data_IF_325406111490
#
_entry.id   IF_325406111490
#
_cell.length_a   1.000
_cell.length_b   1.000
_cell.length_c   1.000
_cell.angle_alpha   90.00
_cell.angle_beta   90.00
_cell.angle_gamma   90.00
#
_symmetry.space_group_name_H-M   'P 1'
#
loop_
_entity.id
_entity.type
_entity.pdbx_description
1 polymer ?
#
# COMPACT_ATOMS: atom_id res chain seq x y z
N UNK A 1 -3.26 66.73 8.38
CA UNK A 1 -3.33 65.55 8.94
C UNK A 1 -1.39 64.60 8.01
N UNK A 2 -1.07 63.92 9.36
CA UNK A 2 0.42 63.94 9.02
C UNK A 2 0.60 62.72 8.14
N UNK A 3 2.02 63.10 7.58
CA UNK A 3 2.39 62.01 6.65
C UNK A 3 2.96 60.85 6.80
N UNK A 4 3.42 60.67 7.96
CA UNK A 4 3.41 59.20 9.09
C UNK A 4 1.97 58.30 9.20
N UNK A 5 1.19 59.20 9.04
CA UNK A 5 -0.43 58.08 9.18
C UNK A 5 -0.48 57.61 7.45
N UNK A 6 0.14 57.89 6.67
CA UNK A 6 -0.25 57.72 5.19
C UNK A 6 0.90 56.27 4.73
N UNK A 7 2.09 56.52 5.75
CA UNK A 7 3.19 55.16 6.19
C UNK A 7 2.96 54.15 7.10
N UNK A 8 2.16 54.21 8.06
CA UNK A 8 1.61 53.44 8.82
C UNK A 8 0.64 52.17 8.16
N UNK A 9 -0.36 52.94 7.50
CA UNK A 9 -1.49 52.22 6.84
C UNK A 9 -1.42 51.08 5.63
N UNK A 10 -0.30 51.08 4.84
CA UNK A 10 0.63 50.00 3.92
C UNK A 10 1.29 49.24 4.60
N UNK A 11 1.43 49.44 5.57
CA UNK A 11 2.86 48.55 7.05
C UNK A 11 1.75 47.83 7.72
N UNK A 12 0.73 48.19 7.82
CA UNK A 12 -0.73 47.44 8.65
C UNK A 12 -1.12 46.79 7.67
N UNK A 13 -1.23 47.38 6.72
CA UNK A 13 -1.63 46.30 5.54
C UNK A 13 -0.94 44.81 4.97
N UNK A 14 0.17 45.28 5.15
CA UNK A 14 1.34 43.91 4.81
C UNK A 14 1.42 43.37 6.12
N UNK A 15 1.37 43.88 7.54
CA UNK A 15 1.31 42.92 8.34
C UNK A 15 -0.02 42.07 8.30
N UNK A 16 -1.26 42.88 7.77
CA UNK A 16 -2.21 41.42 7.73
C UNK A 16 -2.68 40.97 6.93
N UNK A 17 -1.90 40.73 5.94
CA UNK A 17 -1.29 40.43 4.95
C UNK A 17 -0.54 38.89 5.35
N UNK A 18 0.21 38.73 5.53
CA UNK A 18 1.44 38.32 6.33
C UNK A 18 0.14 37.17 7.13
N UNK A 19 -0.11 37.66 8.08
CA UNK A 19 -1.47 37.14 9.07
C UNK A 19 -2.15 36.07 8.50
N UNK A 20 -2.57 36.53 7.28
CA UNK A 20 -4.11 35.67 6.60
C UNK A 20 -2.76 34.39 6.01
N UNK A 21 -1.73 34.87 5.46
CA UNK A 21 -1.15 33.91 4.66
C UNK A 21 -0.81 32.37 5.38
N UNK A 22 -0.09 33.38 6.83
CA UNK A 22 0.10 32.40 8.00
C UNK A 22 -0.87 31.50 8.20
N UNK A 23 -2.14 31.70 8.43
CA UNK A 23 -2.97 31.43 8.60
C UNK A 23 -3.66 30.48 7.99
N UNK A 24 -3.87 30.91 6.35
CA UNK A 24 -4.08 30.30 5.43
C UNK A 24 -3.01 28.44 5.41
N UNK A 25 -1.83 29.14 5.96
CA UNK A 25 -0.40 27.49 5.24
C UNK A 25 -1.01 26.66 6.07
N UNK A 26 -1.08 27.16 7.93
CA UNK A 26 -1.20 26.41 9.02
C UNK A 26 -2.91 25.64 8.39
N UNK A 27 -3.95 25.88 7.84
CA UNK A 27 -5.18 24.84 7.68
C UNK A 27 -4.31 24.08 6.29
N UNK A 28 -3.69 24.64 5.04
CA UNK A 28 -3.44 23.91 4.54
C UNK A 28 -2.67 22.60 5.08
N UNK A 29 -1.60 22.97 5.82
CA UNK A 29 -0.90 21.62 6.81
C UNK A 29 -1.71 21.13 7.35
N UNK A 30 -2.92 21.14 8.07
CA UNK A 30 -4.17 20.11 8.72
C UNK A 30 -4.39 19.71 7.70
N UNK A 31 -4.85 20.40 6.65
CA UNK A 31 -5.60 18.94 5.59
C UNK A 31 -4.99 18.48 5.09
N UNK A 32 -3.51 18.63 4.64
CA UNK A 32 -2.34 17.46 4.12
C UNK A 32 -2.20 16.68 5.15
N UNK A 33 -1.98 17.01 6.72
CA UNK A 33 -1.60 15.86 7.74
C UNK A 33 -3.03 14.58 7.84
N UNK A 34 -3.99 15.22 7.72
CA UNK A 34 -4.96 14.00 7.28
C UNK A 34 -4.88 13.21 6.15
N UNK A 35 -4.96 14.09 5.12
CA UNK A 35 -4.84 13.18 3.78
C UNK A 35 -3.58 12.08 3.82
N UNK A 36 -2.38 13.11 4.35
CA UNK A 36 -1.54 11.85 4.91
C UNK A 36 -1.64 10.53 5.31
N UNK A 37 -1.93 10.89 6.58
CA UNK A 37 -2.56 9.73 7.40
C UNK A 37 -3.77 8.65 6.40
N UNK A 38 -4.69 9.43 5.95
CA UNK A 38 -5.46 8.47 5.03
C UNK A 38 -4.67 7.68 3.90
N UNK A 39 -3.96 8.19 3.25
CA UNK A 39 -2.36 7.38 2.37
C UNK A 39 -1.84 6.63 3.16
N UNK A 40 -1.07 6.84 4.42
CA UNK A 40 -0.60 5.93 5.03
C UNK A 40 -1.35 4.54 5.33
N UNK A 41 -2.14 4.98 6.18
CA UNK A 41 -3.21 3.78 6.43
C UNK A 41 -3.62 2.85 5.13
N UNK A 42 -4.37 3.64 4.17
CA UNK A 42 -4.35 2.93 2.50
C UNK A 42 -3.19 1.88 1.99
N UNK A 43 -1.88 2.81 2.40
CA UNK A 43 -0.71 2.05 1.72
C UNK A 43 -0.17 0.57 2.66
N UNK A 44 -0.64 0.77 4.19
CA UNK A 44 -0.22 0.04 4.80
C UNK A 44 -1.08 -1.49 4.43
N UNK A 45 -2.81 -0.79 4.55
CA UNK A 45 -4.00 -2.09 4.04
C UNK A 45 -3.39 -2.88 2.50
N UNK A 46 -2.71 -2.38 1.26
CA UNK A 46 -2.48 -2.79 0.41
C UNK A 46 -1.55 -3.73 0.27
N UNK A 47 -0.34 -3.49 1.48
CA UNK A 47 0.73 -3.97 1.26
C UNK A 47 0.62 -5.51 1.85
N UNK A 48 -0.22 -5.23 3.48
CA UNK A 48 -1.03 -6.54 4.06
C UNK A 48 -1.59 -6.98 3.49
N UNK A 49 -2.66 -6.80 2.43
CA UNK A 49 -2.99 -8.08 1.27
C UNK A 49 -2.35 -7.99 -0.12
N UNK A 50 -1.10 -7.81 -0.14
CA UNK A 50 0.05 -7.98 -1.07
C UNK A 50 0.60 -9.58 -0.48
N UNK A 51 1.12 -9.21 0.96
CA UNK A 51 1.54 -10.45 1.74
C UNK A 51 0.92 -11.63 1.50
N UNK A 52 -0.23 -10.95 2.24
CA UNK A 52 -1.59 -12.54 1.71
C UNK A 52 -1.44 -13.04 0.80
N UNK A 53 -1.63 -12.29 -0.42
CA UNK A 53 -1.55 -12.94 -1.42
C UNK A 53 -0.45 -14.08 -2.01
N UNK A 54 0.63 -13.18 -1.64
CA UNK A 54 1.99 -13.66 -1.77
C UNK A 54 1.97 -14.86 -0.93
N UNK A 55 1.65 -15.05 0.47
CA UNK A 55 1.76 -16.22 1.57
C UNK A 55 0.59 -17.11 0.51
N UNK A 56 -0.33 -16.96 0.57
CA UNK A 56 -1.80 -17.83 -0.82
C UNK A 56 -0.63 -18.07 -1.69
N UNK A 57 -0.02 -17.88 -2.77
CA UNK A 57 0.34 -18.25 -3.85
C UNK A 57 1.38 -19.24 -3.51
N UNK A 58 2.40 -19.11 -2.25
CA UNK A 58 3.46 -19.89 -1.89
C UNK A 58 2.81 -21.39 -1.41
N UNK A 59 1.70 -21.47 -0.16
CA UNK A 59 1.44 -22.24 0.03
C UNK A 59 0.21 -23.27 -1.63
N UNK A 60 -0.05 -22.35 -2.23
CA UNK A 60 -0.92 -23.19 -3.48
C UNK A 60 0.05 -24.04 -4.16
N UNK A 61 1.56 -23.06 -4.11
CA UNK A 61 2.50 -23.74 -4.85
C UNK A 61 2.51 -25.32 -3.96
N UNK A 62 3.06 -25.01 -2.77
CA UNK A 62 3.33 -26.46 -2.12
C UNK A 62 2.33 -27.01 -2.15
N UNK A 63 1.06 -26.52 -2.41
CA UNK A 63 -0.35 -27.78 -2.64
C UNK A 63 0.07 -28.73 -3.56
N UNK A 64 0.38 -27.66 -5.35
CA UNK A 64 0.60 -28.21 -6.44
C UNK A 64 1.99 -28.76 -6.40
N UNK A 65 3.08 -29.19 -6.09
CA UNK A 65 4.29 -29.37 -5.90
C UNK A 65 3.96 -30.99 -6.49
N UNK A 66 4.68 -31.57 -7.33
CA UNK A 66 4.56 -32.60 -8.30
C UNK A 66 5.31 -33.61 -7.29
N UNK A 67 6.15 -32.77 -6.36
CA UNK A 67 6.96 -34.32 -5.39
C UNK A 67 5.71 -34.50 -4.34
N UNK A 68 4.79 -33.12 -3.46
CA UNK A 68 3.93 -33.68 -2.73
C UNK A 68 2.67 -34.04 -3.33
N UNK A 69 2.04 -34.48 -4.38
CA UNK A 69 1.32 -34.76 -5.10
C UNK A 69 1.96 -36.55 -5.55
N UNK A 70 2.85 -36.85 -5.79
CA UNK A 70 3.37 -37.74 -6.07
C UNK A 70 3.85 -38.30 -4.64
N UNK A 71 4.08 -37.57 -3.29
CA UNK A 71 3.84 -38.44 -2.41
C UNK A 71 2.57 -39.09 -1.93
N UNK A 72 1.19 -38.04 -1.74
CA UNK A 72 -0.06 -38.43 -1.44
C UNK A 72 -0.39 -39.31 -2.42
N UNK A 73 -0.02 -39.53 -3.78
CA UNK A 73 -0.56 -40.25 -4.63
C UNK A 73 -0.12 -41.63 -4.65
N UNK A 74 1.29 -41.90 -3.82
CA UNK A 74 2.01 -42.94 -3.52
C UNK A 74 1.70 -43.51 -1.85
N UNK A 75 1.42 -42.58 -1.01
CA UNK A 75 1.12 -43.43 0.51
C UNK A 75 -0.05 -42.79 0.91
N UNK A 76 -0.89 -42.52 0.13
CA UNK A 76 -2.11 -42.14 0.65
C UNK A 76 -3.07 -42.62 0.07
N UNK A 77 -3.08 -42.69 -1.39
CA UNK A 77 -3.89 -43.29 -2.34
C UNK A 77 -3.21 -44.59 -3.06
N UNK A 78 -2.51 -44.94 -2.65
CA UNK A 78 -1.62 -46.69 -3.02
C UNK A 78 -1.07 -46.57 -4.44
N UNK A 79 -1.12 -45.21 -4.97
CA UNK A 79 -1.10 -45.37 -6.71
C UNK A 79 0.65 -45.21 -6.75
N UNK A 80 0.97 -46.52 -7.64
CA UNK A 80 1.94 -46.56 -8.09
C UNK A 80 2.13 -45.99 -9.38
N UNK A 81 3.52 -45.35 -9.60
CA UNK A 81 4.19 -44.83 -11.15
C UNK A 81 3.85 -46.21 -11.88
N UNK A 82 3.28 -45.86 -13.40
CA UNK A 82 3.22 -47.32 -14.44
C UNK A 82 4.17 -47.33 -14.72
N UNK A 83 4.44 -48.74 -14.98
CA UNK A 83 5.82 -49.36 -15.46
C UNK A 83 5.97 -48.67 -16.79
N UNK A 84 7.54 -48.48 -17.57
CA UNK A 84 7.87 -48.26 -18.44
C UNK A 84 6.98 -49.32 -20.16
N UNK A 85 6.51 -50.59 -19.88
CA UNK A 85 5.59 -51.30 -20.14
C UNK A 85 3.90 -51.06 -20.09
N UNK A 86 3.97 -50.00 -19.60
CA UNK A 86 2.43 -49.95 -19.82
C UNK A 86 2.05 -48.30 -20.07
N UNK A 87 2.92 -47.52 -20.63
CA UNK A 87 2.96 -46.43 -21.43
C UNK A 87 3.14 -46.46 -22.95
N UNK A 88 1.84 -46.93 -23.12
CA UNK A 88 1.56 -46.33 -24.40
C UNK A 88 1.94 -45.23 -24.92
N UNK A 89 2.99 -44.85 -26.03
CA UNK A 89 2.62 -43.06 -26.63
C UNK A 89 2.84 -43.16 -27.51
N UNK A 90 1.70 -42.69 -28.15
CA UNK A 90 1.06 -42.67 -29.27
C UNK A 90 1.94 -42.14 -30.34
#
# INVERSE_FOLDING_TARGET
>A
MSAAQKLVRPWLLLCLAVAVLATAQVALAHQRLETAGQYNQLQRDVRQVEDEINRLNIELTMLTRPEQLRTVALEQLGMRPPTAMQVINP
#
